data_IF_759153727167
#
_entry.id   IF_759153727167
#
_cell.length_a   1.000
_cell.length_b   1.000
_cell.length_c   1.000
_cell.angle_alpha   90.00
_cell.angle_beta   90.00
_cell.angle_gamma   90.00
#
_symmetry.space_group_name_H-M   'P 1'
#
loop_
_entity.id
_entity.type
_entity.pdbx_description
1 polymer ?
#
# COMPACT_ATOMS: atom_id res chain seq x y z
N UNK A 1 -9.23 3.80 -3.13
CA UNK A 1 -9.53 2.85 -2.18
C UNK A 1 -9.28 3.32 -0.69
N UNK A 2 -7.80 3.64 -0.54
CA UNK A 2 -7.43 3.32 1.10
C UNK A 2 -7.84 4.64 1.71
N UNK A 3 -6.89 6.02 2.18
CA UNK A 3 -7.74 6.88 2.76
C UNK A 3 -8.95 7.90 2.31
N UNK A 4 -9.55 8.15 3.17
CA UNK A 4 -9.45 7.83 4.40
C UNK A 4 -10.83 6.52 4.90
N UNK A 5 -11.17 5.65 3.86
CA UNK A 5 -11.64 4.31 4.16
C UNK A 5 -11.03 3.33 4.35
N UNK A 6 -9.45 3.48 4.41
CA UNK A 6 -8.88 2.29 5.02
C UNK A 6 -9.08 1.01 3.96
N UNK A 7 -9.81 1.18 2.51
CA UNK A 7 -9.65 0.41 1.44
C UNK A 7 -8.12 -0.33 1.24
N UNK A 8 -8.51 -0.23 -0.62
CA UNK A 8 -7.26 -0.70 -1.42
C UNK A 8 -6.55 0.37 -1.70
N UNK A 9 -5.51 -0.10 -1.36
CA UNK A 9 -3.82 0.50 -1.52
C UNK A 9 -3.99 0.44 -3.46
N UNK A 10 -4.49 1.45 -3.98
CA UNK A 10 -4.54 2.17 -5.24
C UNK A 10 -4.10 3.38 -5.49
N UNK A 11 -3.80 4.06 -6.59
CA UNK A 11 -4.22 5.09 -7.16
C UNK A 11 -5.03 6.26 -7.05
N UNK A 12 -6.57 5.71 -6.05
CA UNK A 12 -7.47 6.76 -6.62
C UNK A 12 -7.81 7.32 -4.93
N UNK A 13 -6.64 7.41 -4.46
CA UNK A 13 -7.00 7.64 -3.05
C UNK A 13 -6.03 9.47 -2.81
N UNK A 14 -5.87 9.71 -1.21
CA UNK A 14 -5.19 11.24 -1.20
C UNK A 14 -3.50 10.61 -0.97
N UNK A 15 -3.05 9.29 -0.65
CA UNK A 15 -1.99 8.59 -0.13
C UNK A 15 -1.11 8.59 -1.81
N UNK A 16 0.01 8.74 -2.22
CA UNK A 16 0.51 7.79 -3.54
C UNK A 16 1.53 7.12 -2.33
N UNK A 17 1.17 5.83 -2.48
CA UNK A 17 1.80 4.57 -1.74
C UNK A 17 3.33 4.35 -2.20
N UNK A 18 3.78 4.52 -3.49
CA UNK A 18 4.92 4.55 -4.63
C UNK A 18 5.77 5.34 -3.58
N UNK A 19 5.28 6.46 -3.74
CA UNK A 19 6.41 7.74 -3.21
C UNK A 19 6.92 7.51 -1.89
N UNK A 20 6.06 6.70 -1.39
CA UNK A 20 6.30 6.84 0.27
C UNK A 20 7.32 5.83 0.95
N UNK A 21 7.21 4.26 0.25
CA UNK A 21 7.57 3.48 0.14
C UNK A 21 9.14 4.13 -0.61
N UNK A 22 9.08 4.45 -1.32
CA UNK A 22 10.55 5.07 -1.52
C UNK A 22 11.30 5.90 -0.57
N UNK A 23 10.65 6.50 -0.01
CA UNK A 23 11.38 7.73 0.88
C UNK A 23 11.55 6.28 2.35
N UNK A 24 10.68 5.98 2.56
CA UNK A 24 11.05 4.87 3.26
C UNK A 24 12.19 4.14 3.10
N UNK A 25 12.30 3.63 2.41
CA UNK A 25 13.71 2.61 1.42
C UNK A 25 14.74 3.56 1.79
N UNK A 26 14.57 5.38 1.17
CA UNK A 26 15.82 5.45 1.37
C UNK A 26 16.36 5.89 3.15
N UNK A 27 15.50 5.60 4.07
CA UNK A 27 15.79 6.14 5.37
C UNK A 27 16.77 4.69 5.62
N UNK A 28 17.08 3.81 4.43
CA UNK A 28 17.24 2.75 5.17
C UNK A 28 17.07 1.51 6.08
N UNK A 29 15.41 1.58 6.39
CA UNK A 29 14.72 0.96 7.03
C UNK A 29 14.70 -0.88 6.33
N UNK A 30 14.99 -1.80 7.18
CA UNK A 30 15.36 -2.89 6.80
C UNK A 30 13.69 -3.87 7.70
N UNK A 31 13.06 -3.29 8.47
CA UNK A 31 12.47 -3.60 8.80
C UNK A 31 10.83 -4.18 7.70
N UNK A 32 9.79 -4.54 8.49
CA UNK A 32 8.65 -5.23 8.06
C UNK A 32 7.79 -4.05 7.47
N UNK A 33 7.12 -3.82 6.45
CA UNK A 33 6.05 -2.93 6.49
C UNK A 33 4.48 -3.97 6.00
N UNK A 34 3.73 -3.70 6.80
CA UNK A 34 2.23 -4.46 7.28
C UNK A 34 1.46 -3.76 6.65
N UNK A 35 0.59 -4.25 5.28
CA UNK A 35 -0.98 -4.08 4.57
C UNK A 35 -1.49 -4.91 5.60
N UNK A 36 -2.24 -3.40 6.28
CA UNK A 36 -3.60 -3.57 7.26
C UNK A 36 -4.64 -2.57 6.43
N UNK A 37 -5.35 -3.29 5.63
CA UNK A 37 -6.60 -2.44 4.83
C UNK A 37 -7.75 -3.29 5.05
N UNK A 38 -9.04 -2.97 4.91
CA UNK A 38 -10.26 -4.02 4.51
C UNK A 38 -10.30 -4.21 2.70
N UNK A 39 -10.24 -4.89 2.03
CA UNK A 39 -10.63 -4.76 1.12
C UNK A 39 -12.38 -4.92 0.60
N UNK A 40 -12.30 -4.40 -0.58
CA UNK A 40 -13.96 -3.72 -0.89
C UNK A 40 -13.93 -5.50 -2.25
N UNK A 41 -13.13 -5.48 -3.26
CA UNK A 41 -12.89 -6.28 -3.91
C UNK A 41 -12.24 -7.82 -3.42
N UNK A 42 -12.19 -8.97 -4.17
CA UNK A 42 -11.34 -9.91 -3.86
C UNK A 42 -10.07 -9.76 -3.41
N UNK A 43 -10.24 -10.74 -1.71
CA UNK A 43 -9.20 -10.34 -0.85
C UNK A 43 -7.80 -10.66 -1.62
N UNK A 44 -7.55 -11.78 -2.20
CA UNK A 44 -6.28 -12.35 -2.91
C UNK A 44 -5.84 -11.00 -3.76
N UNK A 45 -6.76 -10.84 -4.75
CA UNK A 45 -6.49 -9.78 -6.21
C UNK A 45 -5.89 -8.35 -5.02
N UNK A 46 -6.85 -7.92 -4.04
CA UNK A 46 -6.37 -6.90 -3.33
C UNK A 46 -4.83 -6.69 -2.31
N UNK A 47 -4.79 -7.65 -1.96
CA UNK A 47 -3.20 -8.04 -1.47
C UNK A 47 -2.24 -7.82 -2.09
N UNK A 48 -2.28 -8.70 -3.38
CA UNK A 48 -1.49 -9.21 -4.46
C UNK A 48 -1.11 -7.35 -5.38
N UNK A 49 -1.99 -6.85 -5.63
CA UNK A 49 -1.92 -5.27 -5.93
C UNK A 49 -1.31 -4.25 -5.10
N UNK A 50 -1.57 -4.28 -3.79
CA UNK A 50 -1.02 -3.42 -2.68
C UNK A 50 0.32 -3.86 -2.51
N UNK A 51 1.08 -5.29 -2.67
CA UNK A 51 2.38 -5.74 -2.60
C UNK A 51 2.76 -5.34 -4.13
N UNK A 52 2.45 -5.29 -4.82
CA UNK A 52 3.25 -4.68 -6.39
C UNK A 52 3.02 -3.21 -6.28
N UNK A 53 2.31 -2.57 -5.78
CA UNK A 53 2.49 -1.08 -5.37
C UNK A 53 3.73 -1.06 -4.64
N UNK A 54 3.40 -1.26 -3.63
CA UNK A 54 4.56 -1.52 -2.22
C UNK A 54 5.94 -2.05 -2.45
N UNK A 55 6.14 -2.39 -3.83
CA UNK A 55 7.97 -3.37 -3.73
C UNK A 55 8.35 -2.61 -4.79
N UNK A 56 9.24 -2.08 -4.26
CA UNK A 56 10.05 -0.31 -4.26
C UNK A 56 11.95 -0.66 -4.55
#
# INVERSE_FOLDING_TARGET
>A
GGVPGRNEIDDTQELYYPAIMRAILKTGYEGYVAHEFIPKRDPLTSLRQAIEICDV
#
